data_IF_275493583378
#
_entry.id   IF_275493583378
#
_cell.length_a   1.000
_cell.length_b   1.000
_cell.length_c   1.000
_cell.angle_alpha   90.00
_cell.angle_beta   90.00
_cell.angle_gamma   90.00
#
_symmetry.space_group_name_H-M   'P 1'
#
loop_
_entity.id
_entity.type
_entity.pdbx_description
1 polymer ?
#
# COMPACT_ATOMS: atom_id res chain seq x y z
N UNK A 1 -56.05 7.49 37.15
CA UNK A 1 -56.03 7.52 35.44
C UNK A 1 -54.39 7.95 34.49
N UNK A 2 -53.84 6.49 34.43
CA UNK A 2 -52.62 6.79 33.44
C UNK A 2 -52.66 5.31 32.68
N UNK A 3 -53.45 5.30 31.68
CA UNK A 3 -52.68 4.08 31.11
C UNK A 3 -51.85 4.56 30.31
N UNK A 4 -50.42 3.59 30.33
CA UNK A 4 -49.26 4.07 29.68
C UNK A 4 -49.22 3.53 28.03
N UNK A 5 -50.06 4.17 27.68
CA UNK A 5 -50.90 4.23 25.89
C UNK A 5 -49.22 3.36 25.24
N UNK A 6 -49.35 2.19 24.67
CA UNK A 6 -48.00 1.59 24.00
C UNK A 6 -47.91 2.75 22.68
N UNK A 7 -46.57 3.29 23.25
CA UNK A 7 -45.36 3.88 22.74
C UNK A 7 -44.55 2.37 21.16
N UNK A 8 -45.10 1.95 20.72
CA UNK A 8 -44.73 1.32 19.01
C UNK A 8 -43.81 0.90 19.07
N UNK A 9 -44.03 -0.55 19.46
CA UNK A 9 -42.51 -1.43 18.97
C UNK A 9 -41.55 -1.23 18.02
N UNK A 10 -42.03 -0.15 16.57
CA UNK A 10 -41.36 0.16 15.85
C UNK A 10 -40.02 1.55 16.54
N UNK A 11 -40.24 2.14 17.12
CA UNK A 11 -39.80 3.09 18.16
C UNK A 11 -38.75 1.95 18.42
N UNK A 12 -38.88 0.91 19.82
CA UNK A 12 -38.30 0.23 20.26
C UNK A 12 -37.22 -0.26 19.16
N UNK A 13 -37.84 -1.04 17.87
CA UNK A 13 -37.22 -1.31 16.76
C UNK A 13 -35.53 -0.26 16.28
N UNK A 14 -36.40 0.58 16.05
CA UNK A 14 -35.71 1.77 15.55
C UNK A 14 -34.33 2.19 16.34
N UNK A 15 -34.05 2.71 17.86
CA UNK A 15 -33.70 2.88 18.66
C UNK A 15 -32.56 1.59 19.05
N UNK A 16 -33.25 0.02 18.98
CA UNK A 16 -32.18 -0.80 19.14
C UNK A 16 -30.94 -0.48 17.69
N UNK A 17 -32.11 -0.97 16.51
CA UNK A 17 -31.28 -0.56 15.28
C UNK A 17 -30.03 0.39 15.30
N UNK A 18 -30.40 1.86 15.92
CA UNK A 18 -29.42 2.81 16.15
C UNK A 18 -28.14 2.45 16.97
N UNK A 19 -28.71 2.16 18.20
CA UNK A 19 -27.63 1.09 18.87
C UNK A 19 -26.75 0.24 18.47
N UNK A 20 -27.33 -0.66 17.65
CA UNK A 20 -26.03 -1.79 16.72
C UNK A 20 -25.86 -1.05 15.78
N UNK A 21 -25.86 -0.01 15.19
CA UNK A 21 -25.61 1.00 14.10
C UNK A 21 -24.20 1.15 14.49
N UNK A 22 -24.24 2.12 15.67
CA UNK A 22 -23.05 3.16 16.28
C UNK A 22 -22.24 2.04 16.95
N UNK A 23 -22.51 1.18 17.47
CA UNK A 23 -21.69 -0.23 17.63
C UNK A 23 -20.67 -1.09 16.43
N UNK A 24 -21.63 -0.53 15.21
CA UNK A 24 -20.62 -1.50 14.11
C UNK A 24 -19.85 -0.73 13.38
N UNK A 25 -19.87 0.53 13.34
CA UNK A 25 -19.22 1.98 12.80
C UNK A 25 -17.70 2.55 13.70
N UNK A 26 -17.37 1.70 14.99
CA UNK A 26 -16.17 2.05 15.46
C UNK A 26 -15.26 0.89 14.91
N UNK A 27 -15.98 -0.29 14.46
CA UNK A 27 -14.54 -1.20 13.77
C UNK A 27 -13.76 -0.10 12.66
N UNK A 28 -13.57 0.65 12.99
CA UNK A 28 -12.06 1.38 12.49
C UNK A 28 -11.02 0.25 12.47
N UNK A 29 -10.50 -0.51 11.95
CA UNK A 29 -9.51 -1.04 11.55
C UNK A 29 -8.17 -0.06 11.97
N UNK A 30 -7.31 0.20 12.33
CA UNK A 30 -6.44 1.08 12.55
C UNK A 30 -5.29 0.17 11.41
N UNK A 31 -5.52 -0.08 9.92
CA UNK A 31 -4.71 -0.42 8.75
C UNK A 31 -5.27 0.42 7.79
N UNK A 32 -6.37 0.65 7.60
CA UNK A 32 -6.65 1.21 6.09
C UNK A 32 -5.78 2.67 5.73
N UNK A 33 -5.30 3.56 6.80
CA UNK A 33 -4.71 4.50 6.70
C UNK A 33 -3.46 4.28 5.76
N UNK A 34 -2.85 3.06 5.86
CA UNK A 34 -1.84 2.86 5.20
C UNK A 34 -1.35 2.07 3.89
N UNK A 35 -2.64 2.15 3.20
CA UNK A 35 -2.75 1.50 2.24
C UNK A 35 -3.18 2.75 1.24
N UNK A 36 -2.98 3.74 1.32
CA UNK A 36 -2.85 5.51 0.09
C UNK A 36 -1.91 5.44 -0.41
N UNK A 37 -0.65 5.19 -0.05
CA UNK A 37 0.48 4.90 -0.67
C UNK A 37 0.78 4.25 -1.90
N UNK A 38 0.07 2.83 -1.86
CA UNK A 38 -0.06 1.87 -3.06
C UNK A 38 -0.50 1.33 -3.96
N UNK A 39 -1.24 2.77 -4.37
CA UNK A 39 -1.85 2.30 -5.90
C UNK A 39 -1.31 2.60 -6.93
N UNK A 40 -0.01 2.21 -7.06
CA UNK A 40 1.11 1.86 -7.93
C UNK A 40 1.21 -0.04 -7.86
N UNK A 41 1.21 -0.44 -9.52
CA UNK A 41 0.64 -1.55 -9.21
C UNK A 41 2.36 -2.38 -8.51
N UNK A 42 2.38 -3.46 -7.25
CA UNK A 42 3.31 -3.37 -7.00
C UNK A 42 4.64 -4.28 -7.57
N UNK A 43 5.81 -3.05 -7.95
CA UNK A 43 6.63 -3.89 -8.98
C UNK A 43 8.00 -3.70 -8.29
N UNK A 44 7.57 -4.07 -7.02
CA UNK A 44 9.24 -5.16 -5.82
C UNK A 44 8.37 -5.13 -4.56
N UNK A 45 9.13 -5.54 -3.93
CA UNK A 45 8.96 -6.37 -2.19
C UNK A 45 10.39 -6.99 -2.15
N UNK A 46 10.52 -6.56 -0.66
CA UNK A 46 11.66 -7.42 -0.24
C UNK A 46 10.74 -7.99 1.09
N UNK A 47 11.36 -9.75 0.50
CA UNK A 47 11.57 -10.75 0.67
C UNK A 47 12.73 -11.61 1.37
N UNK A 48 13.00 -11.95 2.61
CA UNK A 48 13.94 -12.55 3.24
C UNK A 48 14.43 -13.99 2.82
N UNK A 49 15.38 -13.94 2.09
CA UNK A 49 15.61 -15.72 1.32
C UNK A 49 16.44 -16.10 2.66
N UNK A 50 16.37 -17.09 3.12
CA UNK A 50 17.00 -17.91 4.20
C UNK A 50 17.98 -18.94 4.31
N UNK A 51 18.03 -19.14 2.82
CA UNK A 51 19.17 -20.14 2.67
C UNK A 51 19.65 -20.03 0.96
N UNK A 52 20.72 -18.66 1.41
CA UNK A 52 21.29 -18.86 -0.46
C UNK A 52 22.48 -19.34 -1.28
N UNK A 53 23.12 -20.23 0.05
CA UNK A 53 24.30 -20.86 -0.06
C UNK A 53 23.71 -22.39 -1.10
N UNK A 54 22.11 -22.69 -0.54
CA UNK A 54 22.05 -23.93 -1.02
C UNK A 54 20.65 -23.87 -2.43
N UNK A 55 20.36 -22.60 -2.61
CA UNK A 55 19.50 -22.25 -4.02
C UNK A 55 20.45 -21.57 -4.90
N UNK A 56 20.22 -23.03 -5.77
CA UNK A 56 20.89 -22.54 -7.07
C UNK A 56 20.21 -21.52 -7.63
N UNK A 57 19.35 -21.65 -7.69
CA UNK A 57 18.54 -20.41 -8.65
C UNK A 57 18.47 -19.14 -7.96
N UNK A 58 18.70 -18.86 -6.58
CA UNK A 58 18.65 -17.61 -6.70
C UNK A 58 20.12 -17.03 -6.58
N UNK A 59 21.07 -17.97 -6.93
CA UNK A 59 22.61 -17.96 -6.80
C UNK A 59 22.36 -17.21 -8.34
N UNK A 60 21.95 -18.14 -9.38
CA UNK A 60 21.77 -17.74 -10.79
C UNK A 60 21.11 -16.34 -11.33
N UNK A 61 20.13 -16.07 -10.46
CA UNK A 61 19.42 -15.08 -10.81
C UNK A 61 20.42 -13.86 -10.13
N UNK A 62 21.76 -13.86 -9.45
CA UNK A 62 22.16 -12.64 -8.52
C UNK A 62 23.58 -12.51 -10.03
N UNK A 63 23.92 -13.63 -10.37
CA UNK A 63 24.97 -13.75 -10.97
C UNK A 63 24.58 -13.09 -12.75
N UNK A 64 23.04 -13.24 -12.90
CA UNK A 64 22.44 -12.78 -13.95
C UNK A 64 22.04 -11.03 -13.77
N UNK A 65 21.65 -10.76 -12.63
CA UNK A 65 21.32 -9.27 -11.88
C UNK A 65 22.48 -8.60 -11.86
N UNK A 66 23.61 -8.74 -11.70
CA UNK A 66 24.93 -8.24 -11.42
C UNK A 66 25.84 -8.46 -13.03
N UNK A 67 24.73 -7.86 -14.14
CA UNK A 67 25.42 -7.78 -15.32
C UNK A 67 26.38 -6.43 -15.20
N UNK A 68 27.44 -7.12 -14.81
CA UNK A 68 29.26 -6.38 -15.12
C UNK A 68 29.32 -5.45 -14.31
N UNK A 69 28.46 -4.89 -12.93
CA UNK A 69 28.44 -3.64 -12.54
C UNK A 69 28.76 -2.32 -13.30
N UNK A 70 28.32 -2.08 -14.42
CA UNK A 70 28.28 -0.80 -14.69
C UNK A 70 27.34 0.33 -14.62
N UNK A 71 27.90 1.40 -13.91
CA UNK A 71 27.80 2.74 -13.24
C UNK A 71 26.91 3.36 -14.58
N UNK A 72 25.75 4.08 -13.97
CA UNK A 72 24.80 4.09 -15.05
C UNK A 72 24.39 5.95 -14.17
N UNK A 73 24.88 6.94 -15.30
CA UNK A 73 24.29 8.39 -14.99
C UNK A 73 23.04 8.47 -14.94
N UNK A 74 22.42 9.27 -14.30
CA UNK A 74 21.04 9.50 -14.81
C UNK A 74 20.45 10.87 -14.19
N UNK A 75 20.01 11.82 -14.99
CA UNK A 75 19.47 13.19 -14.88
C UNK A 75 18.16 13.08 -15.10
N UNK A 76 17.21 13.24 -13.91
CA UNK A 76 16.00 13.55 -13.42
C UNK A 76 15.19 14.74 -13.16
N UNK A 77 14.38 15.65 -13.94
CA UNK A 77 13.59 16.49 -13.68
C UNK A 77 12.27 16.35 -12.71
N UNK A 78 12.12 16.92 -11.65
CA UNK A 78 11.16 16.91 -10.99
C UNK A 78 10.65 17.73 -10.52
N UNK A 79 8.93 18.00 -10.97
CA UNK A 79 8.05 19.42 -10.64
C UNK A 79 6.97 18.81 -9.76
N UNK A 80 7.57 19.12 -8.22
CA UNK A 80 7.06 19.33 -7.00
C UNK A 80 5.32 19.73 -7.62
N UNK A 81 5.07 20.73 -7.83
CA UNK A 81 3.67 21.16 -8.08
C UNK A 81 2.75 20.41 -9.40
N UNK A 82 3.58 19.71 -9.65
CA UNK A 82 2.66 19.47 -10.90
C UNK A 82 2.70 17.59 -10.80
N UNK A 83 3.30 17.46 -9.34
CA UNK A 83 3.38 15.85 -8.96
C UNK A 83 4.05 15.12 -10.31
N UNK A 84 4.96 15.66 -11.17
CA UNK A 84 5.28 14.94 -12.46
C UNK A 84 7.01 15.37 -12.09
N UNK A 85 7.42 13.74 -12.80
CA UNK A 85 9.05 13.07 -13.07
C UNK A 85 9.34 12.58 -14.10
N UNK A 86 10.12 13.37 -14.47
CA UNK A 86 10.45 12.71 -16.20
C UNK A 86 12.17 12.84 -16.27
N UNK A 87 12.56 11.67 -16.93
CA UNK A 87 13.91 11.32 -17.19
C UNK A 87 14.95 11.81 -18.54
N UNK A 88 15.97 12.50 -18.09
CA UNK A 88 16.22 13.56 -19.46
C UNK A 88 16.95 12.79 -19.96
N UNK A 89 17.94 12.46 -19.09
CA UNK A 89 19.41 11.25 -19.53
C UNK A 89 19.25 10.12 -18.45
N UNK A 90 20.25 9.03 -19.70
CA UNK A 90 20.30 7.60 -18.85
C UNK A 90 21.42 6.77 -20.02
N UNK A 91 22.18 7.51 -19.06
CA UNK A 91 23.94 6.71 -20.24
C UNK A 91 24.95 6.20 -19.16
N UNK A 92 25.64 5.44 -19.77
CA UNK A 92 26.99 4.77 -18.75
C UNK A 92 27.72 5.91 -18.31
N UNK A 93 28.10 5.96 -16.83
CA UNK A 93 28.58 6.76 -16.67
C UNK A 93 30.02 7.26 -17.23
N UNK A 94 30.96 5.80 -17.70
CA UNK A 94 31.88 6.12 -18.72
C UNK A 94 31.83 6.61 -19.96
N UNK A 95 30.22 7.10 -20.33
CA UNK A 95 30.85 7.43 -21.52
C UNK A 95 30.41 9.17 -21.73
N UNK A 96 31.88 9.47 -21.08
CA UNK A 96 32.11 11.18 -21.49
C UNK A 96 32.55 11.58 -22.52
#
# INVERSE_FOLDING_TARGET
MARVIGASGACTLILVLLVACAASAARTEPGAARQLWDDGRKVGGRTEVTDVEGDREVQELGRNGVSDGRVFDAVVVVKPWLQSRALVRFAPADAK
#
